data_IF_329437902258
#
_entry.id   IF_329437902258
#
_cell.length_a   1.000
_cell.length_b   1.000
_cell.length_c   1.000
_cell.angle_alpha   90.00
_cell.angle_beta   90.00
_cell.angle_gamma   90.00
#
_symmetry.space_group_name_H-M   'P 1'
#
loop_
_entity.id
_entity.type
_entity.pdbx_description
1 polymer ?
#
# COMPACT_ATOMS: atom_id res chain seq x y z
N UNK A 1 9.43 -17.59 -16.88
CA UNK A 1 9.35 -16.18 -17.98
C UNK A 1 8.64 -16.49 -19.51
N UNK A 2 7.35 -16.44 -19.66
CA UNK A 2 7.16 -16.92 -21.36
C UNK A 2 7.63 -16.11 -22.12
N UNK A 3 7.05 -17.11 -23.40
CA UNK A 3 7.73 -16.34 -24.72
C UNK A 3 7.55 -14.53 -24.68
N UNK A 4 6.47 -14.48 -23.79
CA UNK A 4 6.19 -12.77 -23.97
C UNK A 4 6.79 -11.64 -22.87
N UNK A 5 8.07 -12.46 -22.27
CA UNK A 5 8.30 -12.02 -20.63
C UNK A 5 7.76 -11.86 -19.33
N UNK A 6 6.42 -12.84 -19.81
CA UNK A 6 5.24 -12.52 -18.57
C UNK A 6 6.05 -13.13 -17.13
N UNK A 7 6.05 -13.33 -16.08
CA UNK A 7 6.28 -13.67 -15.08
C UNK A 7 5.51 -15.49 -14.83
N UNK A 8 5.89 -16.17 -14.27
CA UNK A 8 5.05 -17.14 -13.73
C UNK A 8 4.45 -16.86 -12.54
N UNK A 9 3.38 -17.24 -12.10
CA UNK A 9 1.99 -16.49 -11.18
C UNK A 9 3.00 -17.25 -10.34
N UNK A 10 3.00 -18.19 -9.78
CA UNK A 10 3.89 -18.82 -8.78
C UNK A 10 5.46 -18.64 -8.02
N UNK A 11 5.87 -18.32 -9.64
CA UNK A 11 7.33 -17.56 -9.43
C UNK A 11 7.35 -16.07 -8.48
N UNK A 12 6.42 -15.27 -9.25
CA UNK A 12 5.91 -14.06 -8.71
C UNK A 12 5.69 -14.29 -7.06
N UNK A 13 4.82 -15.31 -7.31
CA UNK A 13 4.11 -15.12 -5.11
C UNK A 13 5.16 -15.71 -4.71
N UNK A 14 6.04 -16.18 -5.03
CA UNK A 14 6.83 -17.02 -4.03
C UNK A 14 8.60 -15.91 -4.63
N UNK A 15 8.61 -14.93 -5.31
CA UNK A 15 9.55 -14.12 -5.18
C UNK A 15 9.48 -12.80 -3.88
N UNK A 16 7.61 -12.61 -4.33
CA UNK A 16 6.95 -11.60 -3.37
C UNK A 16 7.09 -11.73 -2.38
N UNK A 17 6.61 -13.43 -1.38
CA UNK A 17 7.02 -13.60 -0.11
C UNK A 17 8.36 -13.25 0.14
N UNK A 18 9.70 -13.88 -0.60
CA UNK A 18 11.01 -12.78 -0.05
C UNK A 18 10.57 -12.30 0.17
N UNK A 19 10.45 -11.22 -0.96
CA UNK A 19 10.85 -9.72 -0.81
C UNK A 19 10.10 -8.91 0.75
N UNK A 20 8.92 -9.31 0.53
CA UNK A 20 8.47 -9.23 2.38
C UNK A 20 9.02 -10.02 3.74
N UNK A 21 9.79 -10.66 3.20
CA UNK A 21 10.68 -11.51 4.55
C UNK A 21 11.77 -10.44 4.57
N UNK A 22 12.24 -9.85 3.95
CA UNK A 22 13.32 -8.90 3.93
C UNK A 22 13.59 -8.04 4.98
N UNK A 23 14.84 -7.91 6.10
CA UNK A 23 14.79 -6.87 6.61
C UNK A 23 14.92 -5.40 6.76
N UNK A 24 13.74 -4.53 6.77
CA UNK A 24 13.88 -3.02 7.06
C UNK A 24 14.93 -2.42 6.57
N UNK A 25 14.67 -1.59 5.72
CA UNK A 25 16.13 -0.64 5.57
C UNK A 25 15.93 0.44 6.60
N UNK A 26 15.22 0.55 7.65
CA UNK A 26 14.90 1.87 8.42
C UNK A 26 14.79 1.41 9.47
N UNK A 27 15.19 1.94 11.02
CA UNK A 27 15.10 1.18 12.00
C UNK A 27 14.23 1.99 13.01
N UNK A 28 13.37 2.73 12.28
CA UNK A 28 11.76 3.11 12.48
C UNK A 28 11.00 3.32 11.84
N UNK A 29 9.79 3.06 12.53
CA UNK A 29 8.40 3.72 11.10
C UNK A 29 8.50 5.49 11.05
N UNK A 30 8.73 5.92 11.90
CA UNK A 30 9.24 7.52 11.91
C UNK A 30 10.03 7.60 10.90
N UNK A 31 11.64 7.02 10.97
CA UNK A 31 12.17 7.27 9.86
C UNK A 31 11.81 6.61 8.50
N UNK A 32 11.21 6.15 8.24
CA UNK A 32 10.43 5.76 6.98
C UNK A 32 9.42 6.67 6.46
N UNK A 33 8.89 7.08 7.77
CA UNK A 33 7.50 7.96 7.43
C UNK A 33 8.23 9.79 7.09
N UNK A 34 9.52 9.86 7.57
CA UNK A 34 10.08 10.82 6.98
C UNK A 34 10.93 10.74 5.85
N UNK A 35 10.93 9.50 5.60
CA UNK A 35 11.83 9.38 4.28
C UNK A 35 10.55 8.95 2.93
N UNK A 36 9.60 8.75 2.95
CA UNK A 36 8.20 9.04 2.36
C UNK A 36 7.53 10.43 1.99
N UNK A 37 7.54 10.89 3.23
CA UNK A 37 7.29 12.52 3.30
C UNK A 37 8.31 13.24 2.25
N UNK A 38 9.43 12.90 2.23
CA UNK A 38 10.57 13.70 1.33
C UNK A 38 10.82 13.19 -0.02
N UNK A 39 9.64 11.68 -0.52
CA UNK A 39 10.12 11.24 -1.63
C UNK A 39 9.72 12.09 -2.28
N UNK A 40 10.16 12.06 -4.19
CA UNK A 40 10.26 12.72 -5.15
C UNK A 40 10.73 11.55 -6.13
N UNK A 41 10.43 10.47 -6.31
CA UNK A 41 11.34 9.58 -7.10
C UNK A 41 9.88 8.93 -8.34
N UNK A 42 9.13 9.14 -8.49
CA UNK A 42 8.04 8.94 -9.30
C UNK A 42 7.36 10.25 -9.97
N UNK A 43 6.54 9.81 -10.91
CA UNK A 43 5.66 10.82 -11.42
C UNK A 43 4.13 11.34 -10.89
N UNK A 44 3.58 10.19 -9.94
CA UNK A 44 2.88 10.41 -9.11
C UNK A 44 2.90 11.54 -8.11
N UNK A 45 4.06 11.94 -7.85
CA UNK A 45 4.56 13.03 -6.70
C UNK A 45 4.16 14.26 -7.67
N UNK A 46 4.69 14.26 -8.75
CA UNK A 46 4.49 15.83 -9.79
C UNK A 46 3.27 16.26 -10.39
N UNK A 47 2.08 15.01 -10.00
CA UNK A 47 0.47 14.93 -10.65
C UNK A 47 -0.07 16.30 -10.19
N UNK A 48 0.39 16.86 -8.77
CA UNK A 48 -0.67 18.39 -8.27
C UNK A 48 -0.92 17.69 -6.97
N UNK A 49 -1.06 16.41 -6.53
CA UNK A 49 -1.48 16.34 -5.12
C UNK A 49 -0.66 16.94 -3.95
N UNK A 50 -1.22 16.89 -2.98
CA UNK A 50 -0.79 17.89 -1.95
C UNK A 50 0.97 16.93 -1.28
N UNK A 51 1.00 15.95 -1.38
CA UNK A 51 2.07 15.21 -0.68
C UNK A 51 1.86 13.68 -0.49
N UNK A 52 2.85 12.88 -0.20
CA UNK A 52 2.89 11.46 0.02
C UNK A 52 1.41 11.59 1.49
N UNK A 53 0.64 10.75 1.35
CA UNK A 53 -0.19 9.95 2.17
C UNK A 53 0.39 8.80 3.21
N UNK A 54 0.74 9.02 4.41
CA UNK A 54 1.32 8.43 5.48
C UNK A 54 0.37 7.09 5.93
N UNK A 55 1.34 6.01 5.96
CA UNK A 55 0.06 5.28 7.03
C UNK A 55 -0.40 5.56 8.17
N UNK A 56 -1.51 4.66 8.86
CA UNK A 56 -2.35 5.05 10.41
C UNK A 56 -2.20 3.79 10.69
N UNK A 57 -2.57 3.63 12.20
CA UNK A 57 -2.83 2.85 13.24
C UNK A 57 -1.23 2.37 14.00
N UNK A 58 -1.40 1.37 14.38
CA UNK A 58 -0.19 1.02 15.33
C UNK A 58 0.41 0.46 14.47
N UNK A 59 1.59 0.61 15.32
CA UNK A 59 3.36 -0.09 14.33
C UNK A 59 3.38 -0.90 14.56
N UNK A 60 2.73 -1.95 14.97
CA UNK A 60 2.86 -3.47 15.62
C UNK A 60 1.14 -4.13 15.30
N UNK A 61 0.45 -3.24 14.94
CA UNK A 61 -0.74 -3.84 14.51
C UNK A 61 -0.62 -5.50 13.55
N UNK A 62 -1.01 -6.28 14.35
CA UNK A 62 -1.81 -8.15 13.87
C UNK A 62 -2.37 -7.58 12.34
N UNK A 63 -2.48 -7.03 11.84
CA UNK A 63 -3.93 -7.01 10.71
C UNK A 63 -3.62 -5.62 10.14
N UNK A 64 -2.91 -5.71 8.77
CA UNK A 64 -2.65 -4.67 7.83
C UNK A 64 -3.89 -4.85 6.94
N UNK A 65 -4.10 -3.56 5.94
CA UNK A 65 -5.09 -3.23 5.31
C UNK A 65 -4.19 -2.21 4.60
N UNK A 66 -4.44 -2.78 3.21
CA UNK A 66 -3.58 -1.92 1.91
C UNK A 66 -4.54 -1.94 0.88
N UNK A 67 -5.00 -0.67 0.61
CA UNK A 67 -5.59 0.09 -0.42
C UNK A 67 -4.95 0.90 -1.57
N UNK A 68 -5.75 0.89 -2.57
CA UNK A 68 -4.99 1.40 -4.16
C UNK A 68 -3.99 2.58 -4.12
N UNK A 69 -4.50 2.97 -3.23
CA UNK A 69 -3.56 5.12 -3.37
C UNK A 69 -4.78 6.01 -2.85
N UNK A 70 -4.03 7.25 -2.62
CA UNK A 70 -4.95 8.45 -2.34
C UNK A 70 -5.65 8.71 -2.89
N UNK A 71 -7.41 9.19 -2.62
CA UNK A 71 -7.91 10.15 -3.62
C UNK A 71 -8.07 11.64 -2.79
N UNK A 72 -8.70 11.93 -2.91
CA UNK A 72 -9.00 13.44 -3.25
C UNK A 72 -9.29 14.12 -1.50
N UNK A 73 -9.65 12.87 -0.81
CA UNK A 73 -10.03 13.33 0.53
C UNK A 73 -9.18 12.98 1.27
N UNK A 74 -7.54 11.74 1.06
CA UNK A 74 -6.83 11.40 1.59
C UNK A 74 -5.82 12.51 1.70
N UNK A 75 -5.95 13.17 -0.26
CA UNK A 75 -4.95 14.09 -0.28
C UNK A 75 -4.82 15.29 0.54
N UNK A 76 -6.23 15.93 0.78
CA UNK A 76 -6.63 16.90 1.55
C UNK A 76 -6.54 16.78 2.98
N UNK A 77 -6.40 15.66 3.76
CA UNK A 77 -6.99 15.67 4.88
C UNK A 77 -5.55 14.68 5.74
N UNK A 78 -4.73 13.87 5.31
CA UNK A 78 -3.73 12.89 5.06
C UNK A 78 -3.75 11.73 5.40
N UNK A 79 -4.77 11.04 5.54
CA UNK A 79 -4.52 9.90 5.92
C UNK A 79 -5.18 8.74 4.75
N UNK A 80 -4.79 7.02 5.08
CA UNK A 80 -5.45 6.53 4.20
C UNK A 80 -6.94 5.96 4.80
N UNK A 81 -7.38 5.92 3.18
CA UNK A 81 -8.83 5.32 3.41
C UNK A 81 -9.82 5.70 4.52
N UNK A 82 -9.92 7.31 4.09
CA UNK A 82 -10.86 8.07 4.63
C UNK A 82 -11.42 8.65 3.92
N UNK A 83 -11.80 8.65 2.86
CA UNK A 83 -13.00 8.76 2.02
C UNK A 83 -14.00 7.72 2.09
N UNK A 84 -14.93 7.77 0.73
CA UNK A 84 -15.87 6.49 0.83
C UNK A 84 -15.99 5.21 0.91
N UNK A 85 -14.94 5.09 0.72
CA UNK A 85 -14.08 3.21 0.60
C UNK A 85 -13.57 3.33 2.26
N UNK A 86 -13.38 4.38 2.50
CA UNK A 86 -12.40 3.92 4.27
C UNK A 86 -13.93 4.33 4.63
N UNK A 87 -15.15 4.30 4.45
CA UNK A 87 -16.48 4.81 5.82
C UNK A 87 -16.80 3.35 5.42
N UNK A 88 -16.75 2.57 4.50
CA UNK A 88 -17.33 1.61 3.95
C UNK A 88 -16.39 0.19 5.12
N UNK A 89 -15.24 0.73 4.54
CA UNK A 89 -14.18 -0.36 5.49
C UNK A 89 -13.96 -0.25 7.17
N UNK A 90 -14.52 1.10 7.51
CA UNK A 90 -14.72 1.40 8.79
C UNK A 90 -16.02 0.56 9.32
N UNK A 91 -17.13 0.82 8.81
CA UNK A 91 -18.41 0.12 8.59
C UNK A 91 -18.18 -1.71 8.88
N UNK A 92 -17.21 -1.67 7.72
CA UNK A 92 -16.78 -3.54 7.97
C UNK A 92 -16.08 -4.10 9.10
N UNK A 93 -14.87 -3.11 9.78
CA UNK A 93 -14.67 -3.68 10.42
C UNK A 93 -15.15 -3.51 11.97
N UNK A 94 -16.07 -2.15 12.13
CA UNK A 94 -17.05 -2.40 13.28
C UNK A 94 -17.76 -3.70 13.46
N UNK A 95 -18.69 -3.95 12.31
CA UNK A 95 -18.74 -5.11 12.30
C UNK A 95 -18.86 -6.85 12.94
N UNK A 96 -16.93 -6.42 13.26
CA UNK A 96 -16.53 -7.87 13.35
C UNK A 96 -15.51 -7.42 14.73
N UNK A 97 -15.98 -5.93 15.21
CA UNK A 97 -15.69 -5.37 16.44
C UNK A 97 -14.51 -4.80 16.50
N UNK A 98 -13.50 -4.86 15.45
CA UNK A 98 -12.39 -4.36 15.02
C UNK A 98 -12.43 -2.57 14.78
N UNK A 99 -11.63 -1.64 15.29
CA UNK A 99 -11.49 -0.11 15.23
C UNK A 99 -10.59 -0.04 14.49
N UNK A 100 -9.75 1.07 14.01
CA UNK A 100 -9.00 1.93 13.15
C UNK A 100 -7.80 1.55 14.36
N UNK A 101 -7.97 1.34 15.32
CA UNK A 101 -6.85 1.53 16.48
C UNK A 101 -6.22 0.16 16.54
N UNK A 102 -6.73 -0.86 16.00
CA UNK A 102 -6.86 -2.12 15.92
C UNK A 102 -5.71 -2.77 14.56
N UNK A 103 -5.60 -1.71 13.62
CA UNK A 103 -5.50 -1.85 12.27
C UNK A 103 -4.25 -0.92 12.05
N UNK A 104 -3.05 -1.56 11.49
CA UNK A 104 -2.38 -0.63 10.49
C UNK A 104 -2.89 -0.30 8.99
N UNK A 105 -3.46 0.81 8.37
CA UNK A 105 -3.87 1.25 7.38
C UNK A 105 -2.63 1.65 6.54
N UNK A 106 -2.61 1.54 5.22
CA UNK A 106 -1.38 1.93 3.97
C UNK A 106 -2.15 1.76 2.61
N UNK A 107 -1.49 2.70 1.92
CA UNK A 107 -1.49 2.48 0.25
C UNK A 107 -0.63 1.00 -0.35
N UNK A 108 -0.80 0.91 -1.45
CA UNK A 108 0.43 0.18 -2.30
C UNK A 108 1.16 1.79 -3.34
N UNK A 109 0.31 3.10 -3.01
CA UNK A 109 0.99 4.40 -4.20
C UNK A 109 0.77 5.19 -2.78
N UNK A 110 2.24 5.93 -2.53
CA UNK A 110 1.47 7.06 -1.53
C UNK A 110 1.16 8.42 -1.90
N UNK A 111 0.95 8.73 -3.46
CA UNK A 111 0.75 10.23 -3.44
C UNK A 111 -0.52 9.87 -4.69
N UNK A 112 -1.15 10.66 -4.31
CA UNK A 112 -2.74 10.84 -5.03
C UNK A 112 -2.18 10.89 -6.90
N UNK A 113 -2.49 10.05 -7.69
CA UNK A 113 -2.87 9.94 -9.18
C UNK A 113 -3.81 11.49 -9.71
N UNK A 114 -3.49 12.27 -10.22
CA UNK A 114 -4.15 13.03 -11.68
C UNK A 114 -5.67 12.40 -11.58
N UNK A 115 -6.85 13.36 -11.34
CA UNK A 115 -7.92 12.96 -11.17
C UNK A 115 -8.58 11.64 -10.76
N UNK A 116 -7.42 11.30 -9.39
CA UNK A 116 -7.40 9.99 -9.15
C UNK A 116 -7.64 8.74 -10.00
N UNK A 117 -7.37 8.50 -10.82
CA UNK A 117 -7.08 8.00 -12.24
C UNK A 117 -6.40 6.39 -11.03
N UNK A 118 -6.78 4.89 -11.71
CA UNK A 118 -5.97 4.04 -11.29
C UNK A 118 -4.60 4.29 -11.92
N UNK A 119 -3.16 3.94 -10.17
CA UNK A 119 -2.21 3.72 -10.73
C UNK A 119 -2.01 2.79 -11.66
N UNK A 120 -0.83 2.94 -12.41
CA UNK A 120 -0.51 1.63 -13.41
C UNK A 120 0.37 0.70 -13.03
N UNK A 121 0.00 -0.71 -13.12
CA UNK A 121 0.73 -1.39 -12.57
C UNK A 121 2.08 -0.93 -12.22
N UNK A 122 3.26 -0.53 -13.40
CA UNK A 122 4.83 0.06 -12.81
C UNK A 122 4.71 0.97 -11.34
N UNK A 123 3.59 1.83 -11.54
CA UNK A 123 3.55 2.98 -10.80
C UNK A 123 3.41 2.25 -9.11
N UNK A 124 2.69 1.53 -9.50
CA UNK A 124 2.42 0.63 -8.08
C UNK A 124 3.54 -0.61 -7.66
N UNK A 125 3.91 -1.31 -8.28
CA UNK A 125 4.96 -2.05 -8.36
C UNK A 125 6.58 -1.03 -7.73
N UNK A 126 6.69 0.13 -8.72
CA UNK A 126 7.56 1.08 -8.25
C UNK A 126 7.20 1.53 -6.96
N UNK A 127 6.55 2.51 -6.11
CA UNK A 127 5.87 2.87 -4.93
C UNK A 127 5.75 1.54 -4.09
N UNK A 128 5.20 0.75 -4.29
CA UNK A 128 4.91 -0.54 -3.15
C UNK A 128 6.53 -1.14 -2.92
N UNK A 129 7.14 -1.88 -3.72
CA UNK A 129 8.91 -2.32 -3.60
C UNK A 129 9.86 -1.23 -2.49
N UNK A 130 9.49 0.18 -3.09
CA UNK A 130 10.17 0.95 -1.94
C UNK A 130 9.66 1.00 -0.84
N UNK A 131 8.55 1.08 -0.75
CA UNK A 131 7.80 1.64 0.43
C UNK A 131 7.10 0.92 1.47
N UNK A 132 6.27 -0.04 0.83
CA UNK A 132 5.29 -0.63 1.20
C UNK A 132 5.79 -1.95 1.95
N UNK A 133 6.89 -2.47 1.19
CA UNK A 133 7.96 -3.57 1.64
C UNK A 133 8.43 -3.09 2.86
N UNK A 134 8.56 -2.12 3.28
CA UNK A 134 9.46 -1.06 4.39
C UNK A 134 8.30 -1.21 5.46
N UNK A 135 7.46 -0.56 4.95
CA UNK A 135 6.07 -0.96 6.10
C UNK A 135 5.67 -2.58 6.81
N UNK A 136 6.03 -3.46 5.72
CA UNK A 136 5.46 -4.84 5.98
C UNK A 136 6.61 -4.99 7.09
N UNK A 137 7.71 -4.84 6.83
CA UNK A 137 8.98 -5.40 7.32
C UNK A 137 9.00 -4.52 8.44
N UNK A 138 8.93 -3.67 9.11
CA UNK A 138 8.66 -2.86 10.13
C UNK A 138 7.36 -3.73 10.80
N UNK A 139 6.32 -3.54 10.38
CA UNK A 139 5.24 -4.15 11.13
C UNK A 139 4.98 -5.13 11.44
N UNK A 140 5.35 -6.61 10.58
CA UNK A 140 5.64 -8.00 10.89
C UNK A 140 4.03 -8.38 10.93
N UNK A 141 3.19 -8.25 10.06
CA UNK A 141 1.49 -8.11 10.27
C UNK A 141 1.43 -9.56 10.01
N UNK A 142 0.67 -10.02 11.00
CA UNK A 142 0.35 -11.91 11.25
C UNK A 142 -0.60 -11.68 9.93
N UNK A 143 -1.53 -10.47 9.45
CA UNK A 143 -2.05 -11.21 8.34
C UNK A 143 -2.20 -9.57 7.25
N UNK A 144 -2.33 -9.44 6.06
CA UNK A 144 -2.37 -8.34 5.32
C UNK A 144 -3.58 -8.23 4.74
N UNK A 145 -4.70 -7.52 4.45
CA UNK A 145 -5.72 -7.30 3.48
C UNK A 145 -5.48 -6.65 2.18
N UNK A 146 -5.72 -6.94 1.65
CA UNK A 146 -5.49 -6.08 -0.11
C UNK A 146 -6.94 -5.65 -0.47
N UNK A 147 -7.20 -4.58 -0.54
CA UNK A 147 -8.40 -3.69 -1.17
C UNK A 147 -8.33 -3.49 -2.26
N UNK A 148 -9.15 -4.46 -3.52
CA UNK A 148 -9.28 -3.71 -5.03
C UNK A 148 -7.50 -4.77 -5.79
N UNK A 149 -7.71 -4.10 -7.22
CA UNK A 149 -7.22 -4.87 -8.01
C UNK A 149 -6.40 -4.54 -8.01
N UNK A 150 -5.19 -3.29 -7.77
CA UNK A 150 -4.11 -3.17 -7.70
C UNK A 150 -3.40 -3.42 -6.37
N UNK A 151 -4.12 -3.65 -5.27
CA UNK A 151 -3.51 -4.52 -4.34
C UNK A 151 -3.08 -5.97 -4.97
N UNK A 152 -4.32 -6.53 -5.19
CA UNK A 152 -4.31 -7.66 -5.30
C UNK A 152 -2.64 -8.30 -6.68
N UNK A 153 -3.02 -7.24 -7.79
CA UNK A 153 -1.77 -7.48 -8.82
C UNK A 153 -0.26 -7.07 -8.02
N UNK A 154 -0.15 -5.97 -7.01
CA UNK A 154 0.82 -6.39 -6.40
C UNK A 154 1.43 -7.82 -5.48
N UNK A 155 0.81 -8.16 -4.90
CA UNK A 155 0.55 -9.13 -4.47
C UNK A 155 0.71 -10.89 -4.64
N UNK A 156 0.04 -10.61 -6.35
CA UNK A 156 -0.48 -11.97 -6.31
C UNK A 156 0.11 -12.15 -8.12
N UNK A 157 0.76 -11.00 -8.88
CA UNK A 157 0.75 -10.59 -9.85
C UNK A 157 -0.11 -10.23 -10.55
N UNK A 158 0.19 -9.83 -12.24
CA UNK A 158 -0.52 -9.13 -13.08
C UNK A 158 -1.88 -9.78 -13.72
N UNK A 159 -1.75 -11.42 -13.87
CA UNK A 159 -2.99 -11.82 -14.06
C UNK A 159 -4.00 -12.71 -12.76
N UNK A 160 -3.32 -12.07 -11.95
CA UNK A 160 -4.68 -11.84 -10.57
C UNK A 160 -6.16 -11.19 -11.26
N UNK A 161 -6.80 -11.93 -11.07
CA UNK A 161 -8.23 -11.17 -11.06
C UNK A 161 -9.21 -10.92 -9.97
N UNK A 162 -10.20 -10.34 -10.03
CA UNK A 162 -11.15 -10.43 -8.98
C UNK A 162 -12.42 -11.16 -10.05
#
# INVERSE_FOLDING_TARGET
MDLFGHEDPEEYIVRRRQEMERPAGFATHEALKEAITSCSRCPLRREGGLGPVLSTGPADAPLMIVGEGPGGVEDDYGGPLIGPSGQLLDKALASVGITRDHVYVTNIVKCRPRGNRTPTMDEGHFCGSIWLLQEIALARPAVIIGLGKVALRFFLGREAGI
#
